data_IF_665726302548
#
_entry.id   IF_665726302548
#
_cell.length_a   1.000
_cell.length_b   1.000
_cell.length_c   1.000
_cell.angle_alpha   90.00
_cell.angle_beta   90.00
_cell.angle_gamma   90.00
#
_symmetry.space_group_name_H-M   'P 1'
#
loop_
_entity.id
_entity.type
_entity.pdbx_description
1 polymer ?
#
# COMPACT_ATOMS: atom_id res chain seq x y z
N UNK A 1 11.16 -6.40 1.13
CA UNK A 1 10.06 -5.79 0.00
C UNK A 1 10.33 -6.06 -0.99
N UNK A 2 9.50 -6.94 -1.84
CA UNK A 2 10.11 -6.37 -3.21
C UNK A 2 9.48 -5.07 -4.27
N UNK A 3 10.07 -4.34 -4.43
CA UNK A 3 10.19 -2.97 -4.89
C UNK A 3 8.49 -2.55 -6.05
N UNK A 4 9.11 -3.90 -6.67
CA UNK A 4 8.00 -4.10 -8.10
C UNK A 4 6.71 -5.14 -7.70
N UNK A 5 6.89 -5.68 -6.52
CA UNK A 5 5.69 -6.35 -6.38
C UNK A 5 4.46 -5.05 -5.45
N UNK A 6 5.12 -4.22 -4.51
CA UNK A 6 4.43 -3.65 -3.89
C UNK A 6 4.35 -2.57 -5.10
N UNK A 7 4.59 -1.53 -6.11
CA UNK A 7 4.45 -0.64 -6.76
C UNK A 7 3.01 -1.38 -7.66
N UNK A 8 3.09 -2.40 -8.08
CA UNK A 8 1.89 -3.53 -8.39
C UNK A 8 0.94 -3.31 -7.36
N UNK A 9 0.75 -3.69 -6.48
CA UNK A 9 -0.07 -3.92 -5.83
C UNK A 9 -1.02 -2.49 -5.08
N UNK A 10 0.23 -1.37 -5.10
CA UNK A 10 -0.10 -0.36 -4.74
C UNK A 10 -1.48 0.34 -6.21
N UNK A 11 -0.52 0.28 -7.03
CA UNK A 11 -1.75 0.74 -7.96
C UNK A 11 -2.79 0.76 -8.21
N UNK A 12 -2.74 -1.18 -8.03
CA UNK A 12 -4.13 -2.11 -8.27
C UNK A 12 -5.07 -1.32 -7.39
N UNK A 13 -4.37 -1.39 -5.71
CA UNK A 13 -5.70 -0.86 -4.72
C UNK A 13 -6.02 0.33 -5.13
N UNK A 14 -5.32 1.66 -5.83
CA UNK A 14 -5.85 2.81 -5.96
C UNK A 14 -6.82 2.74 -7.31
N UNK A 15 -6.61 2.32 -8.27
CA UNK A 15 -7.46 1.58 -9.38
C UNK A 15 -9.04 1.40 -8.96
N UNK A 16 -8.87 0.38 -7.68
CA UNK A 16 -10.04 -0.70 -7.48
C UNK A 16 -10.74 0.26 -6.56
N UNK A 17 -10.29 1.44 -6.09
CA UNK A 17 -11.20 2.59 -5.15
C UNK A 17 -10.35 2.88 -4.16
N UNK A 18 -9.11 2.59 -3.60
CA UNK A 18 -8.78 2.90 -2.79
C UNK A 18 -7.92 4.24 -2.67
N UNK A 19 -8.55 4.75 -1.36
CA UNK A 19 -8.78 6.02 -1.50
C UNK A 19 -6.91 6.57 -1.72
N UNK A 20 -6.09 7.64 -2.58
CA UNK A 20 -4.69 7.79 -2.38
C UNK A 20 -4.44 8.44 -1.19
N UNK A 21 -5.44 9.37 -0.36
CA UNK A 21 -5.01 9.92 0.83
C UNK A 21 -4.93 8.52 1.75
N UNK A 22 -5.15 7.41 1.94
CA UNK A 22 -4.64 6.28 2.42
C UNK A 22 -4.10 5.47 2.27
N UNK A 23 -2.94 6.13 1.44
CA UNK A 23 -1.83 5.06 0.51
C UNK A 23 -1.01 4.61 1.26
N UNK A 24 -0.72 5.39 2.62
CA UNK A 24 0.09 4.75 3.88
C UNK A 24 -0.56 3.37 4.70
N UNK A 25 -1.67 3.28 4.19
CA UNK A 25 -1.75 1.94 4.76
C UNK A 25 -1.26 0.77 3.88
N UNK A 26 -1.17 1.13 2.59
CA UNK A 26 -0.32 -0.03 2.08
C UNK A 26 1.08 -0.37 1.88
N UNK A 27 1.65 0.76 2.61
CA UNK A 27 2.87 1.00 2.69
C UNK A 27 3.63 -0.11 3.50
N UNK A 28 4.60 -1.55 3.02
CA UNK A 28 4.84 -2.59 3.47
C UNK A 28 5.69 -2.07 4.88
N UNK A 29 6.11 -0.83 5.19
CA UNK A 29 6.78 -0.70 6.30
C UNK A 29 5.37 0.19 7.11
N UNK A 30 4.56 0.06 7.18
CA UNK A 30 2.95 0.73 7.90
C UNK A 30 3.25 -0.17 8.88
N UNK A 31 4.02 0.22 10.03
CA UNK A 31 3.73 -0.25 11.33
C UNK A 31 3.00 -0.07 11.80
N UNK A 32 1.70 -0.22 11.51
CA UNK A 32 0.41 -0.36 12.11
C UNK A 32 0.76 -1.21 13.10
N UNK A 33 0.62 -0.71 14.20
CA UNK A 33 1.59 -1.45 15.43
C UNK A 33 1.22 -2.54 15.65
N UNK A 34 1.86 -3.26 15.53
CA UNK A 34 1.90 -4.94 16.39
C UNK A 34 2.35 -4.90 17.55
N UNK A 35 1.16 -3.81 18.78
CA UNK A 35 1.68 -4.52 19.59
C UNK A 35 0.16 -4.61 20.28
#
# INVERSE_FOLDING_TARGET
VDPHAWLAATLTAIVTGHKQSQIHDLLPWNYAAKV
#
